data_IF_132334366691
#
_entry.id   IF_132334366691
#
_cell.length_a   1.000
_cell.length_b   1.000
_cell.length_c   1.000
_cell.angle_alpha   90.00
_cell.angle_beta   90.00
_cell.angle_gamma   90.00
#
_symmetry.space_group_name_H-M   'P 1'
#
loop_
_entity.id
_entity.type
_entity.pdbx_description
1 polymer ?
2 non-polymer ?
3 non-polymer ?
4 non-polymer ?
5 water ?
#
# COMPACT_ATOMS: atom_id res chain seq x y z
N UNK A 1 -3.18 -30.87 19.80
CA UNK A 1 -4.38 -30.16 19.28
C UNK A 1 -4.19 -28.69 18.90
N UNK A 2 -2.97 -28.15 19.06
CA UNK A 2 -2.75 -26.70 19.01
C UNK A 2 -1.65 -26.21 18.05
N UNK A 3 -1.94 -25.04 17.50
CA UNK A 3 -1.08 -24.37 16.54
C UNK A 3 0.25 -23.97 17.19
N UNK A 4 1.33 -24.06 16.41
CA UNK A 4 2.63 -23.53 16.83
C UNK A 4 2.51 -22.01 17.06
N UNK A 5 2.99 -21.54 18.22
CA UNK A 5 2.90 -20.13 18.62
C UNK A 5 4.25 -19.50 18.53
N UNK A 6 4.46 -18.79 17.43
CA UNK A 6 5.75 -18.18 17.16
C UNK A 6 6.01 -16.91 17.99
N UNK A 7 4.96 -16.19 18.38
CA UNK A 7 5.12 -15.05 19.28
C UNK A 7 5.09 -15.51 20.73
N UNK A 8 5.99 -15.00 21.57
CA UNK A 8 5.95 -15.33 23.00
C UNK A 8 4.86 -14.53 23.75
N UNK A 9 4.42 -13.43 23.16
CA UNK A 9 3.27 -12.70 23.65
C UNK A 9 2.70 -11.84 22.52
N UNK A 10 1.45 -11.40 22.65
CA UNK A 10 0.76 -10.64 21.57
C UNK A 10 0.92 -9.13 21.82
N UNK A 11 2.16 -8.66 21.69
CA UNK A 11 2.49 -7.26 21.86
C UNK A 11 3.57 -6.88 20.86
N UNK A 12 3.82 -5.58 20.74
CA UNK A 12 4.89 -5.12 19.86
C UNK A 12 6.22 -5.71 20.32
N UNK A 13 6.38 -5.89 21.64
CA UNK A 13 7.60 -6.44 22.21
C UNK A 13 7.81 -7.89 21.80
N UNK A 14 6.74 -8.66 21.80
CA UNK A 14 6.76 -10.06 21.30
C UNK A 14 7.07 -10.12 19.81
N UNK A 15 6.48 -9.23 19.04
CA UNK A 15 6.83 -9.14 17.59
C UNK A 15 8.30 -8.80 17.38
N UNK A 16 8.82 -7.83 18.12
CA UNK A 16 10.23 -7.50 18.00
C UNK A 16 11.18 -8.66 18.30
N UNK A 17 10.91 -9.42 19.35
CA UNK A 17 11.74 -10.54 19.70
C UNK A 17 11.66 -11.64 18.64
N UNK A 18 10.46 -11.88 18.12
CA UNK A 18 10.29 -12.81 17.00
C UNK A 18 11.10 -12.31 15.79
N UNK A 19 11.05 -11.03 15.49
CA UNK A 19 11.81 -10.47 14.34
C UNK A 19 13.31 -10.67 14.46
N UNK A 20 13.81 -10.60 15.70
CA UNK A 20 15.23 -10.80 15.99
C UNK A 20 15.64 -12.26 16.03
N UNK A 21 14.69 -13.19 16.08
CA UNK A 21 15.01 -14.62 16.07
C UNK A 21 15.35 -15.11 14.66
N UNK A 22 16.12 -16.20 14.59
CA UNK A 22 16.37 -16.93 13.32
C UNK A 22 15.13 -17.30 12.54
N UNK A 23 14.04 -17.59 13.22
CA UNK A 23 12.80 -17.98 12.55
C UNK A 23 12.24 -16.90 11.57
N UNK A 24 12.50 -15.62 11.84
CA UNK A 24 11.89 -14.54 11.04
C UNK A 24 12.81 -14.05 9.94
N UNK A 25 12.72 -14.66 8.76
CA UNK A 25 13.58 -14.28 7.65
C UNK A 25 12.88 -13.42 6.58
N UNK A 26 11.57 -13.57 6.43
CA UNK A 26 10.82 -12.97 5.29
C UNK A 26 9.59 -12.21 5.76
N UNK A 27 9.66 -10.88 5.67
CA UNK A 27 8.58 -10.03 6.08
C UNK A 27 7.84 -9.55 4.83
N UNK A 28 6.54 -9.57 4.86
CA UNK A 28 5.75 -8.92 3.81
C UNK A 28 5.01 -7.77 4.48
N UNK A 29 5.11 -6.59 3.89
CA UNK A 29 4.33 -5.44 4.32
C UNK A 29 3.11 -5.30 3.42
N UNK A 30 1.96 -5.02 4.03
CA UNK A 30 0.73 -4.62 3.30
C UNK A 30 0.42 -3.24 3.76
N UNK A 31 0.62 -2.26 2.88
CA UNK A 31 0.48 -0.85 3.25
C UNK A 31 -0.61 -0.16 2.44
N UNK A 32 -1.33 0.73 3.10
CA UNK A 32 -2.37 1.51 2.47
C UNK A 32 -2.24 2.99 2.70
N UNK A 33 -3.34 3.68 2.44
CA UNK A 33 -3.38 5.16 2.45
C UNK A 33 -2.97 5.80 3.77
N UNK A 34 -3.18 5.10 4.86
CA UNK A 34 -2.74 5.58 6.14
C UNK A 34 -1.24 5.83 6.29
N UNK A 35 -0.38 5.16 5.53
CA UNK A 35 1.06 5.43 5.62
C UNK A 35 1.50 6.72 4.91
N UNK A 36 0.60 7.37 4.15
CA UNK A 36 0.94 8.57 3.42
C UNK A 36 0.20 9.82 3.89
N UNK A 37 -0.69 9.69 4.88
CA UNK A 37 -1.44 10.86 5.38
C UNK A 37 -0.50 11.87 6.09
N UNK A 38 0.52 11.37 6.79
CA UNK A 38 1.51 12.27 7.41
C UNK A 38 2.44 12.91 6.39
N UNK A 39 2.45 12.40 5.16
CA UNK A 39 3.10 13.10 4.04
C UNK A 39 2.23 14.13 3.34
N UNK A 40 1.08 14.43 3.91
CA UNK A 40 0.16 15.40 3.35
C UNK A 40 -0.75 14.88 2.27
N UNK A 41 -0.89 13.55 2.14
CA UNK A 41 -1.79 12.98 1.13
C UNK A 41 -3.03 12.42 1.85
N UNK A 42 -4.19 13.10 1.75
CA UNK A 42 -5.37 12.63 2.47
C UNK A 42 -5.88 11.26 1.99
N UNK A 43 -6.45 10.49 2.90
CA UNK A 43 -6.99 9.15 2.57
C UNK A 43 -8.43 9.08 2.09
N UNK A 44 -9.14 10.21 2.14
CA UNK A 44 -10.60 10.28 1.88
C UNK A 44 -11.43 9.46 2.88
N UNK A 45 -11.11 9.66 4.17
CA UNK A 45 -11.96 9.26 5.32
C UNK A 45 -12.02 10.34 6.46
N UNK A 46 -11.54 11.56 6.22
CA UNK A 46 -11.58 12.67 7.17
C UNK A 46 -12.28 13.89 6.53
N UNK A 50 -13.76 13.17 2.03
CA UNK A 50 -14.42 12.37 0.98
C UNK A 50 -14.29 12.99 -0.40
N UNK A 51 -14.33 12.17 -1.46
CA UNK A 51 -14.26 12.71 -2.83
C UNK A 51 -15.53 13.39 -3.29
N UNK A 52 -16.67 13.00 -2.71
CA UNK A 52 -17.99 13.43 -3.21
C UNK A 52 -18.10 14.94 -3.51
N UNK A 53 -17.51 15.77 -2.64
CA UNK A 53 -17.52 17.23 -2.85
C UNK A 53 -16.72 17.68 -4.07
N UNK A 54 -15.50 17.16 -4.20
CA UNK A 54 -14.66 17.44 -5.39
C UNK A 54 -15.41 17.11 -6.70
N UNK A 55 -16.27 16.09 -6.64
CA UNK A 55 -16.92 15.52 -7.82
C UNK A 55 -18.14 16.29 -8.35
N UNK A 56 -18.85 16.96 -7.45
CA UNK A 56 -20.03 17.79 -7.80
C UNK A 56 -19.88 18.64 -9.07
N UNK A 57 -18.76 19.38 -9.17
CA UNK A 57 -18.52 20.31 -10.32
C UNK A 57 -18.46 19.66 -11.68
N UNK A 58 -18.05 18.38 -11.74
CA UNK A 58 -17.90 17.67 -13.01
C UNK A 58 -19.19 17.20 -13.65
N UNK A 59 -20.29 17.23 -12.90
CA UNK A 59 -21.63 16.89 -13.40
C UNK A 59 -21.63 15.51 -14.01
N UNK A 60 -21.19 14.55 -13.19
CA UNK A 60 -21.14 13.15 -13.59
C UNK A 60 -22.55 12.54 -13.50
N UNK A 61 -22.81 11.45 -14.22
CA UNK A 61 -24.09 10.76 -14.03
C UNK A 61 -24.30 10.23 -12.61
N UNK A 62 -23.22 9.80 -11.95
CA UNK A 62 -23.21 9.46 -10.52
C UNK A 62 -21.74 9.49 -10.12
N UNK A 63 -21.44 9.62 -8.81
CA UNK A 63 -20.07 9.89 -8.38
C UNK A 63 -19.09 8.80 -8.76
N UNK A 64 -19.53 7.55 -8.63
CA UNK A 64 -18.66 6.40 -8.90
C UNK A 64 -18.28 6.31 -10.39
N UNK A 65 -18.96 7.01 -11.28
CA UNK A 65 -18.55 7.04 -12.68
C UNK A 65 -17.09 7.54 -12.89
N UNK A 66 -16.61 8.40 -11.99
CA UNK A 66 -15.20 8.82 -12.03
C UNK A 66 -14.20 7.66 -11.98
N UNK A 67 -14.54 6.55 -11.31
CA UNK A 67 -13.64 5.38 -11.21
C UNK A 67 -13.79 4.36 -12.34
N UNK A 68 -14.82 4.50 -13.18
CA UNK A 68 -15.14 3.48 -14.19
C UNK A 68 -14.33 3.70 -15.44
N UNK A 69 -13.61 2.64 -15.86
CA UNK A 69 -12.82 2.66 -17.07
C UNK A 69 -13.67 3.01 -18.32
N UNK A 70 -14.87 2.47 -18.42
CA UNK A 70 -15.75 2.78 -19.58
C UNK A 70 -16.15 4.27 -19.61
N UNK A 71 -16.42 4.85 -18.46
CA UNK A 71 -16.73 6.27 -18.42
C UNK A 71 -15.49 7.10 -18.75
N UNK A 72 -14.34 6.72 -18.18
CA UNK A 72 -13.07 7.39 -18.51
C UNK A 72 -12.83 7.46 -20.05
N UNK A 73 -13.01 6.34 -20.74
CA UNK A 73 -12.71 6.27 -22.16
C UNK A 73 -13.65 7.14 -23.01
N UNK A 74 -14.86 7.38 -22.54
CA UNK A 74 -15.81 8.26 -23.26
C UNK A 74 -15.65 9.71 -22.85
N UNK A 75 -15.39 9.96 -21.55
CA UNK A 75 -15.30 11.31 -21.00
C UNK A 75 -14.10 11.38 -20.01
N UNK A 76 -12.88 11.55 -20.53
CA UNK A 76 -11.65 11.52 -19.69
C UNK A 76 -11.41 12.83 -18.91
N UNK A 77 -12.11 13.91 -19.27
CA UNK A 77 -11.79 15.24 -18.70
C UNK A 77 -12.01 15.34 -17.20
N UNK A 78 -13.11 14.76 -16.68
CA UNK A 78 -13.28 14.81 -15.25
C UNK A 78 -12.15 14.17 -14.48
N UNK A 79 -11.75 12.96 -14.87
CA UNK A 79 -10.60 12.34 -14.22
C UNK A 79 -9.37 13.25 -14.19
N UNK A 80 -9.00 13.81 -15.34
CA UNK A 80 -7.78 14.58 -15.39
C UNK A 80 -7.90 15.90 -14.61
N UNK A 81 -9.10 16.46 -14.56
CA UNK A 81 -9.30 17.68 -13.78
C UNK A 81 -9.18 17.33 -12.29
N UNK A 82 -9.80 16.24 -11.85
CA UNK A 82 -9.63 15.75 -10.48
C UNK A 82 -8.18 15.43 -10.17
N UNK A 83 -7.49 14.82 -11.11
CA UNK A 83 -6.09 14.47 -10.90
C UNK A 83 -5.25 15.72 -10.60
N UNK A 84 -5.53 16.80 -11.30
CA UNK A 84 -4.89 18.10 -10.97
C UNK A 84 -5.23 18.58 -9.54
N UNK A 85 -6.50 18.55 -9.15
CA UNK A 85 -6.90 18.96 -7.80
C UNK A 85 -6.18 18.12 -6.74
N UNK A 86 -6.06 16.82 -6.98
CA UNK A 86 -5.53 15.90 -5.98
C UNK A 86 -4.05 15.69 -5.99
N UNK A 87 -3.35 16.20 -7.01
CA UNK A 87 -1.93 15.99 -7.19
C UNK A 87 -1.15 16.51 -5.96
N UNK A 88 -0.38 15.63 -5.27
CA UNK A 88 0.38 16.14 -4.10
C UNK A 88 1.35 17.28 -4.44
N UNK A 89 1.41 18.30 -3.59
CA UNK A 89 2.37 19.40 -3.73
C UNK A 89 3.81 19.08 -3.35
N UNK A 90 4.02 18.00 -2.61
CA UNK A 90 5.37 17.45 -2.47
C UNK A 90 5.36 15.96 -2.21
N UNK A 91 6.50 15.33 -2.40
CA UNK A 91 6.64 13.88 -2.32
C UNK A 91 7.80 13.48 -1.38
N UNK A 92 7.52 13.54 -0.10
CA UNK A 92 8.48 13.20 0.92
C UNK A 92 7.94 11.98 1.61
N UNK A 93 8.60 10.81 1.40
CA UNK A 93 8.14 9.62 2.07
C UNK A 93 8.22 9.79 3.58
N UNK A 94 7.39 9.04 4.29
CA UNK A 94 7.29 9.08 5.76
C UNK A 94 8.28 8.15 6.43
N UNK A 95 8.36 8.31 7.75
CA UNK A 95 9.13 7.40 8.60
C UNK A 95 8.75 5.95 8.27
N UNK A 96 7.46 5.72 8.10
CA UNK A 96 6.93 4.38 7.78
C UNK A 96 7.50 3.83 6.46
N UNK A 97 7.55 4.67 5.41
CA UNK A 97 8.19 4.26 4.17
C UNK A 97 9.66 3.90 4.38
N UNK A 98 10.37 4.74 5.15
CA UNK A 98 11.79 4.47 5.40
C UNK A 98 12.03 3.27 6.31
N UNK A 99 11.08 2.97 7.20
CA UNK A 99 11.11 1.68 7.91
C UNK A 99 11.15 0.47 6.95
N UNK A 100 10.33 0.53 5.90
CA UNK A 100 10.37 -0.48 4.86
C UNK A 100 11.68 -0.49 4.09
N UNK A 101 12.25 0.68 3.80
CA UNK A 101 13.59 0.74 3.21
C UNK A 101 14.62 0.05 4.14
N UNK A 102 14.52 0.28 5.43
CA UNK A 102 15.40 -0.50 6.36
C UNK A 102 15.22 -2.01 6.24
N UNK A 103 13.97 -2.46 6.17
CA UNK A 103 13.73 -3.89 5.99
C UNK A 103 14.38 -4.39 4.71
N UNK A 104 14.23 -3.63 3.61
CA UNK A 104 14.91 -3.98 2.35
C UNK A 104 16.40 -4.12 2.53
N UNK A 105 17.03 -3.06 3.06
CA UNK A 105 18.48 -3.03 3.23
C UNK A 105 19.05 -4.06 4.22
N UNK A 106 18.28 -4.47 5.21
CA UNK A 106 18.65 -5.57 6.10
C UNK A 106 18.31 -6.98 5.58
N UNK A 107 17.77 -7.09 4.38
CA UNK A 107 17.47 -8.38 3.74
C UNK A 107 16.23 -9.06 4.30
N UNK A 108 15.38 -8.31 4.99
CA UNK A 108 14.20 -8.89 5.64
C UNK A 108 12.94 -8.74 4.80
N UNK A 109 12.95 -7.87 3.79
CA UNK A 109 11.75 -7.58 3.03
C UNK A 109 11.59 -8.55 1.86
N UNK A 110 10.66 -9.50 1.99
CA UNK A 110 10.27 -10.34 0.88
C UNK A 110 9.49 -9.52 -0.17
N UNK A 111 8.53 -8.72 0.29
CA UNK A 111 7.74 -7.89 -0.61
C UNK A 111 7.01 -6.82 0.15
N UNK A 112 6.84 -5.67 -0.50
CA UNK A 112 5.91 -4.64 -0.05
C UNK A 112 4.77 -4.64 -1.03
N UNK A 113 3.60 -5.01 -0.55
CA UNK A 113 2.37 -4.87 -1.30
C UNK A 113 1.77 -3.56 -0.89
N UNK A 114 1.44 -2.70 -1.84
CA UNK A 114 0.86 -1.43 -1.53
C UNK A 114 -0.42 -1.26 -2.28
N UNK A 115 -1.38 -0.60 -1.66
CA UNK A 115 -2.53 -0.11 -2.40
C UNK A 115 -2.39 1.37 -2.79
N UNK A 116 -1.26 1.99 -2.44
CA UNK A 116 -1.07 3.38 -2.75
C UNK A 116 -0.63 3.57 -4.20
N UNK A 117 -1.01 4.71 -4.74
CA UNK A 117 -0.71 5.07 -6.13
C UNK A 117 0.26 6.28 -6.16
N UNK A 118 0.69 6.72 -4.97
CA UNK A 118 1.45 7.98 -4.84
C UNK A 118 2.96 7.93 -5.16
N UNK A 119 3.49 6.72 -5.43
CA UNK A 119 4.87 6.49 -5.74
C UNK A 119 5.88 6.68 -4.58
N UNK A 120 5.41 6.96 -3.38
CA UNK A 120 6.35 7.26 -2.25
C UNK A 120 7.25 6.06 -1.90
N UNK A 121 6.77 4.84 -2.08
CA UNK A 121 7.64 3.68 -1.89
C UNK A 121 8.91 3.71 -2.76
N UNK A 122 8.72 4.06 -4.02
CA UNK A 122 9.80 4.18 -4.95
C UNK A 122 10.71 5.31 -4.60
N UNK A 123 10.14 6.42 -4.21
CA UNK A 123 10.95 7.57 -3.79
C UNK A 123 11.81 7.21 -2.57
N UNK A 124 11.24 6.43 -1.65
CA UNK A 124 11.96 5.96 -0.47
C UNK A 124 13.07 4.90 -0.77
N UNK A 125 13.14 4.43 -2.00
CA UNK A 125 14.20 3.52 -2.43
C UNK A 125 13.81 2.07 -2.53
N UNK A 126 12.54 1.74 -2.41
CA UNK A 126 12.12 0.39 -2.78
C UNK A 126 12.14 0.29 -4.32
N UNK A 127 12.64 -0.82 -4.85
CA UNK A 127 12.79 -1.04 -6.31
C UNK A 127 11.63 -1.89 -6.80
N UNK A 128 11.43 -1.92 -8.12
CA UNK A 128 10.30 -2.65 -8.71
C UNK A 128 10.24 -4.10 -8.21
N UNK A 129 11.38 -4.77 -8.10
CA UNK A 129 11.38 -6.16 -7.63
C UNK A 129 10.90 -6.30 -6.15
N UNK A 130 11.00 -5.24 -5.34
CA UNK A 130 10.50 -5.26 -3.94
C UNK A 130 9.01 -5.04 -3.82
N UNK A 131 8.40 -4.53 -4.90
CA UNK A 131 7.07 -3.95 -4.83
C UNK A 131 6.04 -4.72 -5.59
N UNK A 132 4.84 -4.73 -5.03
CA UNK A 132 3.66 -5.06 -5.77
C UNK A 132 2.73 -3.89 -5.55
N UNK A 133 2.52 -3.10 -6.61
CA UNK A 133 1.59 -1.99 -6.56
C UNK A 133 0.25 -2.52 -6.94
N UNK A 134 -0.52 -2.94 -5.95
CA UNK A 134 -1.74 -3.69 -6.17
C UNK A 134 -2.90 -2.90 -6.78
N UNK A 135 -2.91 -1.56 -6.63
CA UNK A 135 -3.91 -0.74 -7.25
C UNK A 135 -3.27 0.03 -8.38
N UNK A 136 -2.11 -0.43 -8.84
CA UNK A 136 -1.37 0.27 -9.86
C UNK A 136 -0.69 1.51 -9.30
N UNK A 137 -0.34 2.41 -10.19
CA UNK A 137 0.44 3.58 -9.84
C UNK A 137 0.47 4.66 -10.90
N UNK A 138 0.69 5.89 -10.43
CA UNK A 138 0.95 6.99 -11.33
C UNK A 138 2.33 6.99 -11.91
N UNK A 139 3.23 6.16 -11.37
CA UNK A 139 4.62 6.17 -11.84
C UNK A 139 4.76 6.04 -13.36
N UNK A 140 3.92 5.20 -13.98
CA UNK A 140 3.92 5.11 -15.43
C UNK A 140 2.48 5.24 -15.92
N UNK A 141 2.37 5.60 -17.20
CA UNK A 141 1.10 5.70 -17.87
C UNK A 141 1.23 5.01 -19.24
N UNK A 142 0.12 4.54 -19.83
CA UNK A 142 0.15 3.91 -21.14
C UNK A 142 -0.97 4.39 -22.04
N UNK A 143 -0.60 4.53 -23.31
CA UNK A 143 -1.58 4.61 -24.38
C UNK A 143 -2.57 3.47 -24.26
N UNK A 144 -3.86 3.76 -24.37
CA UNK A 144 -4.91 2.71 -24.22
C UNK A 144 -5.19 1.84 -25.46
N UNK A 145 -4.60 2.17 -26.59
CA UNK A 145 -4.81 1.41 -27.80
C UNK A 145 -4.03 0.12 -27.77
N UNK A 146 -4.75 -0.99 -27.93
CA UNK A 146 -4.17 -2.33 -27.79
C UNK A 146 -2.97 -2.60 -28.68
N UNK A 147 -2.97 -2.06 -29.90
CA UNK A 147 -1.86 -2.25 -30.84
C UNK A 147 -0.68 -1.34 -30.60
N UNK A 148 -0.78 -0.41 -29.65
CA UNK A 148 0.28 0.58 -29.43
C UNK A 148 0.86 0.44 -28.03
N UNK A 149 0.11 0.83 -27.00
CA UNK A 149 0.55 0.64 -25.60
C UNK A 149 1.85 1.39 -25.28
N UNK A 150 2.16 2.46 -26.00
CA UNK A 150 3.34 3.27 -25.71
C UNK A 150 3.31 3.71 -24.22
N UNK A 151 4.45 3.58 -23.54
CA UNK A 151 4.60 3.94 -22.12
C UNK A 151 5.13 5.37 -21.94
N UNK A 152 4.52 6.13 -21.03
CA UNK A 152 4.97 7.50 -20.67
C UNK A 152 5.34 7.55 -19.18
N UNK A 153 6.39 8.32 -18.83
CA UNK A 153 6.82 8.46 -17.44
C UNK A 153 5.98 9.53 -16.74
N UNK A 154 6.05 9.54 -15.41
CA UNK A 154 5.27 10.46 -14.63
C UNK A 154 5.55 11.91 -14.95
N UNK A 155 6.78 12.26 -15.31
CA UNK A 155 7.08 13.65 -15.65
C UNK A 155 6.23 14.14 -16.84
N UNK A 156 5.94 13.24 -17.79
CA UNK A 156 5.12 13.57 -18.98
C UNK A 156 3.66 13.73 -18.58
N UNK A 157 3.14 12.78 -17.80
CA UNK A 157 1.79 12.81 -17.33
C UNK A 157 1.56 14.03 -16.45
N UNK A 158 2.51 14.31 -15.56
CA UNK A 158 2.37 15.48 -14.70
C UNK A 158 2.18 16.76 -15.49
N UNK A 159 3.03 16.96 -16.47
CA UNK A 159 2.95 18.16 -17.31
C UNK A 159 1.58 18.27 -17.99
N UNK A 160 1.03 17.16 -18.51
CA UNK A 160 -0.31 17.18 -19.10
C UNK A 160 -1.37 17.51 -18.06
N UNK A 161 -1.25 16.93 -16.87
CA UNK A 161 -2.22 17.19 -15.84
C UNK A 161 -2.23 18.67 -15.46
N UNK A 162 -1.05 19.20 -15.22
CA UNK A 162 -0.95 20.60 -14.79
C UNK A 162 -1.26 21.62 -15.88
N UNK A 163 -0.91 21.32 -17.12
CA UNK A 163 -1.32 22.21 -18.21
C UNK A 163 -2.79 22.05 -18.64
N UNK A 164 -3.53 21.10 -18.05
CA UNK A 164 -4.93 20.81 -18.42
C UNK A 164 -5.12 20.47 -19.90
N UNK A 165 -4.17 19.70 -20.43
CA UNK A 165 -4.23 19.19 -21.79
C UNK A 165 -4.50 17.70 -21.65
N UNK A 166 -5.59 17.22 -22.23
CA UNK A 166 -5.95 15.78 -22.11
C UNK A 166 -4.82 14.95 -22.75
N UNK A 167 -4.19 14.06 -21.99
CA UNK A 167 -3.01 13.39 -22.56
C UNK A 167 -3.36 12.46 -23.71
N UNK A 168 -2.75 12.71 -24.87
CA UNK A 168 -2.91 11.84 -26.04
C UNK A 168 -1.58 11.24 -26.41
N UNK A 169 -1.60 10.03 -26.93
CA UNK A 169 -0.40 9.36 -27.38
C UNK A 169 0.27 10.05 -28.58
N UNK A 170 1.59 10.18 -28.50
CA UNK A 170 2.36 10.81 -29.57
C UNK A 170 2.44 9.96 -30.82
N UNK A 171 2.32 8.65 -30.68
CA UNK A 171 2.33 7.72 -31.82
C UNK A 171 0.97 7.59 -32.55
N UNK A 172 -0.12 7.48 -31.81
CA UNK A 172 -1.42 7.19 -32.42
C UNK A 172 -2.58 8.11 -32.03
N UNK A 173 -2.34 9.10 -31.15
CA UNK A 173 -3.39 10.03 -30.66
C UNK A 173 -4.54 9.42 -29.84
N UNK A 174 -4.36 8.20 -29.38
CA UNK A 174 -5.30 7.60 -28.44
C UNK A 174 -5.09 8.23 -27.05
N UNK A 175 -6.04 8.01 -26.17
CA UNK A 175 -5.89 8.42 -24.76
C UNK A 175 -4.70 7.75 -24.12
N UNK A 176 -4.05 8.46 -23.20
CA UNK A 176 -2.99 7.85 -22.37
C UNK A 176 -3.50 7.91 -20.94
N UNK A 177 -3.52 6.76 -20.27
CA UNK A 177 -4.11 6.61 -18.96
C UNK A 177 -3.01 6.26 -17.95
N UNK A 178 -3.00 6.93 -16.80
CA UNK A 178 -2.12 6.45 -15.68
C UNK A 178 -2.36 4.97 -15.35
N UNK A 179 -1.30 4.24 -14.98
CA UNK A 179 -1.37 2.80 -14.68
C UNK A 179 -2.03 2.47 -13.34
N UNK A 180 -3.03 3.23 -12.93
CA UNK A 180 -3.83 2.91 -11.79
C UNK A 180 -5.00 2.07 -12.23
N UNK A 181 -5.49 1.28 -11.29
CA UNK A 181 -6.57 0.29 -11.59
C UNK A 181 -7.95 0.94 -11.44
N UNK A 182 -8.51 1.31 -12.57
CA UNK A 182 -9.88 1.79 -12.63
C UNK A 182 -10.83 0.58 -12.43
N UNK A 183 -12.02 0.87 -11.95
CA UNK A 183 -13.06 -0.16 -11.85
C UNK A 183 -13.41 -0.66 -13.25
N UNK A 184 -13.48 -1.98 -13.41
CA UNK A 184 -13.56 -2.62 -14.70
C UNK A 184 -12.26 -3.25 -15.13
N UNK A 185 -11.14 -2.88 -14.48
CA UNK A 185 -9.84 -3.39 -14.88
C UNK A 185 -9.42 -4.44 -13.92
N UNK A 186 -8.59 -5.38 -14.39
CA UNK A 186 -7.98 -6.37 -13.55
C UNK A 186 -6.90 -5.76 -12.67
N UNK A 187 -6.65 -6.38 -11.53
CA UNK A 187 -5.45 -6.06 -10.78
C UNK A 187 -4.23 -6.36 -11.65
N UNK A 188 -3.09 -5.72 -11.36
CA UNK A 188 -1.97 -5.89 -12.27
C UNK A 188 -1.46 -7.32 -12.29
N UNK A 189 -0.96 -7.73 -13.46
CA UNK A 189 -0.36 -9.06 -13.68
C UNK A 189 0.69 -9.41 -12.61
N UNK A 190 1.53 -8.42 -12.29
CA UNK A 190 2.48 -8.48 -11.20
C UNK A 190 1.89 -8.99 -9.88
N UNK A 191 0.68 -8.57 -9.53
CA UNK A 191 0.04 -9.03 -8.30
C UNK A 191 -0.21 -10.56 -8.30
N UNK A 192 -0.79 -11.03 -9.38
CA UNK A 192 -1.12 -12.46 -9.55
C UNK A 192 0.12 -13.34 -9.68
N UNK A 193 1.20 -12.86 -10.27
CA UNK A 193 2.42 -13.68 -10.35
C UNK A 193 3.21 -13.80 -9.04
N UNK A 194 3.06 -12.86 -8.09
CA UNK A 194 3.81 -12.89 -6.83
C UNK A 194 3.05 -13.48 -5.65
N UNK A 195 1.76 -13.23 -5.57
CA UNK A 195 0.96 -13.52 -4.41
C UNK A 195 1.08 -14.95 -3.88
N UNK A 196 0.86 -15.93 -4.75
CA UNK A 196 0.92 -17.33 -4.39
C UNK A 196 2.23 -17.71 -3.70
N UNK A 197 3.32 -17.51 -4.43
CA UNK A 197 4.65 -17.84 -3.98
C UNK A 197 4.98 -17.09 -2.66
N UNK A 198 4.66 -15.78 -2.63
CA UNK A 198 5.02 -14.93 -1.50
C UNK A 198 4.39 -15.40 -0.23
N UNK A 199 3.10 -15.72 -0.29
CA UNK A 199 2.33 -16.06 0.89
C UNK A 199 2.53 -17.47 1.40
N UNK A 200 3.25 -18.29 0.64
CA UNK A 200 3.79 -19.55 1.16
C UNK A 200 5.04 -19.34 2.02
N UNK A 201 5.87 -18.37 1.65
CA UNK A 201 7.20 -18.13 2.28
C UNK A 201 7.21 -17.11 3.44
N UNK A 202 6.10 -16.40 3.69
CA UNK A 202 6.08 -15.29 4.64
C UNK A 202 6.18 -15.73 6.13
N UNK A 203 7.16 -15.15 6.82
CA UNK A 203 7.37 -15.38 8.28
C UNK A 203 6.69 -14.36 9.18
N UNK A 204 6.43 -13.17 8.65
CA UNK A 204 5.73 -12.10 9.39
C UNK A 204 4.99 -11.21 8.38
N UNK A 205 3.75 -10.91 8.70
CA UNK A 205 2.93 -10.01 7.90
C UNK A 205 2.78 -8.71 8.70
N UNK A 206 3.29 -7.61 8.14
CA UNK A 206 3.16 -6.30 8.73
C UNK A 206 2.10 -5.50 7.94
N UNK A 207 1.01 -5.14 8.60
CA UNK A 207 -0.12 -4.47 7.93
C UNK A 207 -0.20 -3.06 8.50
N UNK A 208 0.01 -2.08 7.64
CA UNK A 208 0.04 -0.67 8.04
C UNK A 208 -0.88 0.27 7.27
N UNK A 209 -1.66 1.06 8.00
CA UNK A 209 -2.42 2.14 7.34
C UNK A 209 -3.50 1.72 6.37
N UNK A 210 -4.20 0.64 6.71
CA UNK A 210 -5.30 0.15 5.91
C UNK A 210 -6.40 -0.42 6.83
N UNK A 211 -7.66 -0.17 6.46
CA UNK A 211 -8.82 -0.71 7.16
C UNK A 211 -9.15 -2.12 6.65
N UNK A 212 -8.44 -2.65 5.67
CA UNK A 212 -8.66 -4.02 5.22
C UNK A 212 -10.10 -4.26 4.70
N UNK A 213 -10.66 -3.24 4.05
CA UNK A 213 -12.04 -3.31 3.56
C UNK A 213 -12.11 -3.49 2.07
N UNK A 214 -11.13 -3.00 1.32
CA UNK A 214 -11.12 -3.19 -0.14
C UNK A 214 -10.18 -4.32 -0.53
N UNK A 215 -10.38 -4.81 -1.73
CA UNK A 215 -9.55 -5.87 -2.31
C UNK A 215 -8.33 -5.23 -2.96
N UNK A 216 -7.19 -5.89 -2.93
CA UNK A 216 -7.07 -7.29 -2.50
C UNK A 216 -6.76 -7.46 -1.03
N UNK A 217 -6.38 -6.38 -0.32
CA UNK A 217 -5.90 -6.60 1.06
C UNK A 217 -6.90 -7.27 2.01
N UNK A 218 -8.19 -7.02 1.83
CA UNK A 218 -9.19 -7.56 2.74
C UNK A 218 -9.06 -9.06 2.88
N UNK A 219 -8.83 -9.75 1.76
CA UNK A 219 -8.64 -11.19 1.78
C UNK A 219 -7.18 -11.66 1.80
N UNK A 220 -6.24 -10.79 1.43
CA UNK A 220 -4.86 -11.20 1.39
C UNK A 220 -4.32 -11.64 2.76
N UNK A 221 -4.80 -11.02 3.83
CA UNK A 221 -4.36 -11.42 5.17
C UNK A 221 -4.57 -12.92 5.47
N UNK A 222 -5.61 -13.51 4.89
CA UNK A 222 -5.94 -14.94 5.14
C UNK A 222 -5.11 -15.93 4.33
N UNK A 223 -4.24 -15.44 3.44
CA UNK A 223 -3.40 -16.31 2.64
C UNK A 223 -2.12 -16.66 3.36
N UNK A 224 -1.81 -15.97 4.45
CA UNK A 224 -0.61 -16.31 5.22
C UNK A 224 -0.77 -17.67 5.87
N UNK A 225 0.35 -18.41 6.00
CA UNK A 225 0.35 -19.63 6.80
C UNK A 225 -0.27 -19.37 8.16
N UNK A 226 -1.03 -20.33 8.66
CA UNK A 226 -1.67 -20.20 9.96
C UNK A 226 -0.78 -19.84 11.14
N UNK A 227 0.48 -20.26 11.12
CA UNK A 227 1.37 -19.91 12.20
C UNK A 227 2.04 -18.53 12.04
N UNK A 228 1.95 -17.90 10.85
CA UNK A 228 2.72 -16.66 10.58
C UNK A 228 2.13 -15.51 11.42
N UNK A 229 2.92 -14.87 12.29
CA UNK A 229 2.33 -13.71 13.01
C UNK A 229 1.92 -12.54 12.10
N UNK A 230 0.94 -11.76 12.55
CA UNK A 230 0.41 -10.64 11.81
C UNK A 230 0.33 -9.46 12.74
N UNK A 231 1.07 -8.39 12.41
CA UNK A 231 1.03 -7.12 13.16
C UNK A 231 0.33 -6.06 12.36
N UNK A 232 -0.68 -5.45 12.96
CA UNK A 232 -1.36 -4.30 12.40
C UNK A 232 -0.93 -3.04 13.13
N UNK A 233 -0.41 -2.08 12.38
CA UNK A 233 -0.13 -0.73 12.88
C UNK A 233 -1.10 0.22 12.20
N UNK A 234 -2.01 0.79 12.96
CA UNK A 234 -3.09 1.54 12.32
C UNK A 234 -3.79 2.39 13.37
N UNK A 235 -4.52 3.41 12.94
CA UNK A 235 -5.25 4.27 13.88
C UNK A 235 -6.32 3.49 14.62
N UNK A 236 -6.95 2.55 13.93
CA UNK A 236 -7.98 1.73 14.54
C UNK A 236 -7.84 0.27 14.13
N UNK A 237 -8.43 -0.62 14.94
CA UNK A 237 -8.47 -2.03 14.63
C UNK A 237 -9.10 -2.28 13.29
N UNK A 238 -8.62 -3.31 12.61
CA UNK A 238 -9.14 -3.64 11.28
C UNK A 238 -8.99 -5.13 11.08
N UNK A 239 -9.81 -5.67 10.19
CA UNK A 239 -9.71 -7.04 9.80
C UNK A 239 -10.39 -8.06 10.69
N UNK A 240 -11.00 -7.65 11.80
CA UNK A 240 -11.66 -8.57 12.73
C UNK A 240 -13.01 -8.94 12.14
N UNK A 241 -13.54 -10.09 12.52
CA UNK A 241 -14.90 -10.48 12.13
C UNK A 241 -15.44 -11.38 13.22
N UNK A 242 -16.71 -11.74 13.11
CA UNK A 242 -17.33 -12.71 14.04
C UNK A 242 -16.63 -14.06 13.85
N UNK A 243 -16.57 -14.91 14.91
CA UNK A 243 -16.00 -16.24 14.71
C UNK A 243 -16.59 -16.96 13.46
N UNK A 244 -15.70 -17.57 12.68
CA UNK A 244 -16.09 -18.15 11.41
C UNK A 244 -16.76 -19.50 11.65
N UNK A 245 -17.95 -19.68 11.08
CA UNK A 245 -18.78 -20.86 11.35
C UNK A 245 -18.81 -21.91 10.23
N UNK A 246 -18.15 -21.62 9.11
CA UNK A 246 -18.08 -22.54 7.99
C UNK A 246 -17.03 -23.65 8.09
N UNK A 247 -17.01 -24.45 7.04
CA UNK A 247 -16.24 -25.69 6.96
C UNK A 247 -14.81 -25.52 7.41
N UNK A 248 -14.12 -24.54 6.84
CA UNK A 248 -12.67 -24.38 7.04
C UNK A 248 -12.21 -23.82 8.40
N UNK A 249 -13.14 -23.49 9.30
CA UNK A 249 -12.83 -23.17 10.72
C UNK A 249 -11.83 -22.00 10.81
N UNK A 250 -10.70 -22.18 11.51
CA UNK A 250 -9.74 -21.13 11.70
C UNK A 250 -9.15 -20.53 10.43
N UNK A 251 -9.14 -21.26 9.32
CA UNK A 251 -8.71 -20.69 8.01
C UNK A 251 -9.61 -19.61 7.46
N UNK A 252 -10.87 -19.59 7.89
CA UNK A 252 -11.83 -18.55 7.47
C UNK A 252 -11.77 -17.32 8.38
N UNK A 253 -12.41 -16.24 7.97
CA UNK A 253 -12.32 -15.00 8.75
C UNK A 253 -10.93 -14.42 9.03
N UNK A 254 -10.94 -13.33 9.79
CA UNK A 254 -9.86 -12.35 9.69
C UNK A 254 -8.91 -12.36 10.88
N UNK A 255 -8.63 -11.17 11.39
CA UNK A 255 -7.67 -11.01 12.44
C UNK A 255 -8.38 -11.40 13.74
N UNK A 256 -7.67 -12.09 14.62
CA UNK A 256 -8.17 -12.34 15.94
C UNK A 256 -7.17 -11.80 16.94
N UNK A 257 -7.47 -10.57 17.40
CA UNK A 257 -6.63 -9.83 18.33
C UNK A 257 -7.03 -10.15 19.76
N UNK A 258 -8.34 -10.24 19.99
CA UNK A 258 -8.90 -10.11 21.34
C UNK A 258 -9.59 -11.32 21.94
N UNK A 259 -9.95 -12.35 21.16
CA UNK A 259 -10.60 -13.56 21.78
C UNK A 259 -9.58 -14.40 22.61
N UNK A 260 -10.06 -15.40 23.34
CA UNK A 260 -9.17 -16.29 24.06
C UNK A 260 -8.46 -17.27 23.14
N UNK A 261 -8.90 -17.37 21.91
CA UNK A 261 -8.21 -18.16 20.91
C UNK A 261 -7.11 -17.37 20.20
N UNK A 262 -6.92 -16.10 20.56
CA UNK A 262 -5.95 -15.28 19.84
C UNK A 262 -4.55 -15.87 20.08
N UNK A 263 -3.75 -15.99 19.04
CA UNK A 263 -2.43 -16.61 19.20
C UNK A 263 -1.30 -16.02 18.38
N UNK A 264 -1.65 -15.21 17.38
CA UNK A 264 -0.65 -14.70 16.44
C UNK A 264 -0.83 -13.24 15.91
N UNK A 265 -1.97 -12.60 16.20
CA UNK A 265 -2.26 -11.28 15.67
C UNK A 265 -2.16 -10.23 16.74
N UNK A 266 -1.57 -9.10 16.39
CA UNK A 266 -1.28 -8.00 17.32
C UNK A 266 -1.71 -6.71 16.69
N UNK A 267 -2.42 -5.86 17.45
CA UNK A 267 -2.80 -4.54 16.98
C UNK A 267 -2.13 -3.46 17.79
N UNK A 268 -1.37 -2.62 17.10
CA UNK A 268 -0.76 -1.45 17.73
C UNK A 268 -1.50 -0.26 17.18
N UNK A 269 -2.23 0.43 18.06
CA UNK A 269 -3.11 1.50 17.63
C UNK A 269 -2.47 2.87 17.83
N UNK A 270 -2.34 3.62 16.74
CA UNK A 270 -1.79 4.94 16.74
C UNK A 270 -1.34 5.28 15.33
N UNK A 271 -0.50 6.32 15.25
CA UNK A 271 0.08 6.79 14.01
C UNK A 271 1.04 5.77 13.45
N UNK A 272 1.02 5.55 12.14
CA UNK A 272 1.94 4.62 11.50
C UNK A 272 3.39 4.99 11.78
N UNK A 273 3.71 6.29 11.71
CA UNK A 273 5.06 6.77 11.91
C UNK A 273 5.54 6.44 13.32
N UNK A 274 4.66 6.66 14.29
CA UNK A 274 4.98 6.31 15.70
C UNK A 274 5.11 4.84 15.99
N UNK A 275 4.25 4.01 15.40
CA UNK A 275 4.39 2.57 15.47
C UNK A 275 5.70 2.06 14.89
N UNK A 276 6.08 2.50 13.67
CA UNK A 276 7.34 2.12 13.08
C UNK A 276 8.55 2.56 13.90
N UNK A 277 8.49 3.76 14.46
CA UNK A 277 9.57 4.26 15.27
C UNK A 277 9.69 3.42 16.57
N UNK A 278 8.54 3.04 17.15
CA UNK A 278 8.52 2.23 18.37
C UNK A 278 9.11 0.82 18.11
N UNK A 279 8.72 0.23 17.00
CA UNK A 279 9.27 -1.07 16.59
C UNK A 279 10.75 -0.99 16.29
N UNK A 280 11.16 0.01 15.50
CA UNK A 280 12.57 0.28 15.24
C UNK A 280 13.35 0.37 16.59
N UNK A 281 12.82 1.12 17.54
CA UNK A 281 13.48 1.29 18.84
C UNK A 281 13.68 -0.02 19.56
N UNK A 282 12.65 -0.88 19.59
CA UNK A 282 12.78 -2.21 20.21
C UNK A 282 13.87 -3.05 19.53
N UNK A 283 14.00 -2.87 18.22
CA UNK A 283 14.98 -3.63 17.43
C UNK A 283 16.40 -3.07 17.49
N UNK A 284 16.61 -1.89 18.05
CA UNK A 284 17.91 -1.29 18.06
C UNK A 284 18.20 -0.52 16.78
N UNK A 285 17.15 -0.21 16.03
CA UNK A 285 17.28 0.50 14.74
C UNK A 285 16.88 1.99 14.80
N UNK A 286 16.58 2.54 15.98
CA UNK A 286 15.97 3.86 16.02
C UNK A 286 16.95 4.91 15.46
N UNK A 287 18.21 4.83 15.85
CA UNK A 287 19.18 5.80 15.29
C UNK A 287 19.34 5.64 13.78
N UNK A 288 19.43 4.38 13.29
CA UNK A 288 19.58 4.13 11.84
C UNK A 288 18.39 4.70 11.11
N UNK A 289 17.20 4.50 11.64
CA UNK A 289 15.98 5.01 10.96
C UNK A 289 15.94 6.52 10.97
N UNK A 290 16.23 7.11 12.11
CA UNK A 290 16.23 8.57 12.21
C UNK A 290 17.29 9.22 11.30
N UNK A 291 18.46 8.61 11.20
CA UNK A 291 19.51 9.08 10.33
C UNK A 291 19.12 8.99 8.86
N UNK A 292 18.49 7.86 8.50
CA UNK A 292 18.06 7.63 7.15
C UNK A 292 17.00 8.65 6.76
N UNK A 293 15.99 8.85 7.62
CA UNK A 293 14.95 9.85 7.30
C UNK A 293 15.58 11.26 7.12
N UNK A 294 16.46 11.62 8.01
CA UNK A 294 17.05 12.96 8.00
C UNK A 294 17.80 13.21 6.67
N UNK A 295 18.63 12.25 6.24
CA UNK A 295 19.42 12.37 5.03
C UNK A 295 18.57 12.32 3.78
N UNK A 296 17.56 11.44 3.76
CA UNK A 296 16.73 11.34 2.56
C UNK A 296 15.80 12.54 2.41
N UNK A 297 15.22 13.01 3.51
CA UNK A 297 14.40 14.24 3.43
C UNK A 297 15.27 15.43 3.03
N UNK A 298 16.50 15.47 3.53
CA UNK A 298 17.44 16.58 3.16
C UNK A 298 17.79 16.52 1.69
N UNK A 299 17.99 15.33 1.15
CA UNK A 299 18.30 15.18 -0.24
C UNK A 299 17.16 15.71 -1.14
N UNK A 300 15.93 15.50 -0.73
CA UNK A 300 14.74 16.06 -1.38
C UNK A 300 14.67 17.59 -1.22
N UNK A 301 14.86 18.07 0.02
CA UNK A 301 14.88 19.52 0.27
C UNK A 301 15.99 20.25 -0.49
N UNK A 302 17.12 19.57 -0.76
CA UNK A 302 18.22 20.20 -1.46
C UNK A 302 17.92 20.41 -2.96
N UNK A 303 16.97 19.66 -3.53
CA UNK A 303 16.57 19.84 -4.96
C UNK A 303 15.45 20.85 -5.18
N UNK A 304 14.84 21.38 -4.11
CA UNK A 304 13.87 22.49 -4.23
C UNK A 304 14.59 23.85 -4.17
X LIG B 1 -0.58 5.01 -28.84
X LIG C 1 -8.05 5.97 -7.74
X LIG C 1 -10.27 8.20 -9.77
X LIG C 1 -9.79 6.24 -11.04
X LIG C 1 -8.00 9.30 -7.38
X LIG C 1 -2.31 11.68 -7.04
X LIG C 1 -8.84 6.51 -8.80
X LIG C 1 -9.35 8.66 -7.49
X LIG C 1 -5.91 10.29 -6.70
X LIG C 1 -10.41 7.44 -10.92
X LIG C 1 -0.16 10.67 -6.73
X LIG C 1 -8.99 5.73 -9.98
X LIG C 1 -5.99 10.30 -8.00
X LIG C 1 -7.19 9.74 -8.37
X LIG C 1 -9.51 7.78 -8.71
X LIG C 1 -6.52 4.02 -6.41
X LIG C 1 -7.47 4.75 -7.88
X LIG C 1 -7.60 4.00 -9.03
X LIG C 1 -8.34 4.47 -10.07
X LIG C 1 -7.23 9.58 -5.86
X LIG C 1 -4.84 10.93 -6.07
X LIG C 1 -4.63 10.92 -4.74
X LIG C 1 -5.46 10.58 -3.91
X LIG C 1 -3.25 11.40 -4.32
X LIG C 1 -1.76 10.45 -4.73
X LIG C 1 -1.41 10.97 -6.36
X LIG C 1 0.21 11.13 -7.93
X LIG C 1 1.61 10.82 -8.37
X LIG C 1 -0.66 11.84 -8.73
X LIG C 1 -1.93 12.10 -8.25
X LIG C 1 -2.98 12.76 -9.09
X LIG D 1 -8.24 3.11 3.89
X LIG D 1 -9.38 3.54 3.03
X LIG D 1 -8.45 2.07 4.96
X LIG D 1 -7.78 4.42 4.69
X LIG D 1 -6.58 4.41 5.48
X LIG D 1 -6.64 3.68 6.84
X LIG D 1 -5.50 4.11 7.62
X LIG D 1 -7.82 3.96 7.76
X LIG D 1 -8.02 2.86 8.63
X LIG D 1 -7.36 5.14 8.60
X LIG D 1 -7.98 5.20 9.88
X LIG D 1 -5.91 4.81 8.80
X LIG D 1 -4.96 5.94 8.90
X LIG D 1 -4.97 7.12 8.26
X LIG D 1 -3.88 7.85 8.56
X LIG D 1 -3.15 7.13 9.42
X LIG D 1 -1.86 7.29 10.13
X LIG D 1 -1.15 8.44 10.00
X LIG D 1 -1.45 6.28 10.94
X LIG D 1 -2.18 5.14 11.09
X LIG D 1 -3.35 4.91 10.46
X LIG D 1 -3.86 5.85 9.64
X LIG D 1 -6.94 2.78 2.96
X LIG D 1 -6.76 1.51 1.98
X LIG D 1 -7.36 0.28 2.59
X LIG D 1 -5.31 1.55 1.59
X LIG D 1 -7.65 1.94 0.68
X LIG D 1 -7.48 3.24 0.13
X LIG D 1 -7.90 3.26 -1.34
X LIG D 1 -7.86 4.61 -1.76
X LIG D 1 -6.96 2.53 -2.28
X LIG D 1 -7.68 2.18 -3.46
X LIG D 1 -5.90 3.58 -2.58
X LIG D 1 -5.26 3.41 -3.86
X LIG D 1 -6.69 4.87 -2.53
X LIG D 1 -5.96 6.03 -1.99
X LIG D 1 -4.63 6.10 -2.15
X LIG D 1 -3.93 7.19 -1.66
X LIG D 1 -2.45 7.17 -1.82
X LIG D 1 -1.97 6.60 -2.78
X LIG D 1 -1.69 7.76 -0.89
X LIG D 1 -4.61 8.24 -1.06
X LIG D 1 -6.00 8.16 -0.94
X LIG D 1 -6.66 7.03 -1.42
#
# INVERSE_FOLDING_TARGET
GHMERLLDELTLEGVARYMQSERCRRVICLVGAGISTSAGIPDFRSPSTGLYDNLEKYHLPYPEAIFEISYFKKHPEPFFALAKELYPGQFKPTICHYFMRLLKDKGLLLRCYTQNIDTLERIAGLEQEDLVEAHGTFYTSHCVSASCRHEYPLSWMKEKIFSEVTPKCEDCQSLVKPDIVFFGESLPARFFSCMQSDFLKVDLLLVMGTSLQVQPFASLISKAPLSTPRLLINKEKAGQSDPFLGMIMGLGGGMDFDSKKAYRDVAWLGECDQGCLALAELLGWKKELEDLVRREHASIDAQS
ZN ZN
5GN C11 C6 C8 C3 N2 C10 C4 C1 C7 N3 C9 N1 C2 C5 BR C12 C13 C14 S N C O C15 S1 C16 C20 C21 C19 C17 C18
NAD PA O1A O2A O5B C5B C4B O4B C3B O3B C2B O2B C1B N9A C8A N7A C5A C6A N6A N1A C2A N3A C4A O3 PN O1N O2N O5D C5D C4D O4D C3D O3D C2D O2D C1D N1N C2N C3N C7N O7N N7N C4N C5N C6N
#
